data_IF_232383030698
#
_entry.id   IF_232383030698
#
_cell.length_a   1.000
_cell.length_b   1.000
_cell.length_c   1.000
_cell.angle_alpha   90.00
_cell.angle_beta   90.00
_cell.angle_gamma   90.00
#
_symmetry.space_group_name_H-M   'P 1'
#
loop_
_entity.id
_entity.type
_entity.pdbx_description
1 polymer ?
#
# COMPACT_ATOMS: atom_id res chain seq x y z
N UNK A 1 -1.78 -11.59 -23.09
CA UNK A 1 -1.95 -10.60 -21.90
C UNK A 1 -2.62 -9.27 -22.55
N UNK A 2 -4.18 -9.08 -22.78
CA UNK A 2 -4.83 -7.96 -23.16
C UNK A 2 -4.48 -6.83 -22.06
N UNK A 3 -3.70 -5.39 -22.24
CA UNK A 3 -4.04 -4.08 -22.01
C UNK A 3 -5.13 -3.16 -22.36
N UNK A 4 -6.20 -2.87 -21.38
CA UNK A 4 -7.03 -1.88 -21.28
C UNK A 4 -7.08 -0.47 -20.57
N UNK A 5 -7.03 0.80 -21.33
CA UNK A 5 -7.24 1.91 -20.64
C UNK A 5 -8.30 1.95 -19.60
N UNK A 6 -8.41 2.52 -18.26
CA UNK A 6 -9.55 3.16 -18.06
C UNK A 6 -9.61 4.37 -18.14
N UNK A 7 -10.90 4.91 -17.88
CA UNK A 7 -11.41 6.38 -17.91
C UNK A 7 -11.59 7.18 -16.72
N UNK A 8 -12.21 6.54 -15.81
CA UNK A 8 -12.65 6.76 -14.45
C UNK A 8 -12.33 6.00 -13.40
N UNK A 9 -11.89 6.21 -12.61
CA UNK A 9 -10.42 7.07 -12.57
C UNK A 9 -9.34 6.56 -13.62
N UNK A 10 -8.71 7.30 -14.35
CA UNK A 10 -7.53 7.37 -15.21
C UNK A 10 -6.58 5.67 -14.63
N UNK A 11 -6.68 4.94 -15.71
CA UNK A 11 -6.09 3.59 -15.47
C UNK A 11 -5.56 2.70 -16.23
N UNK A 12 -5.15 1.58 -15.70
CA UNK A 12 -5.14 0.70 -16.55
C UNK A 12 -5.40 -0.85 -15.96
N UNK A 13 -5.89 -1.92 -16.78
CA UNK A 13 -6.41 -2.87 -16.52
C UNK A 13 -5.68 -3.74 -17.59
N UNK A 14 -5.37 -4.81 -17.19
CA UNK A 14 -4.61 -5.94 -17.72
C UNK A 14 -5.41 -7.53 -17.10
N UNK A 15 -5.46 -7.89 -18.48
CA UNK A 15 -6.73 -9.34 -18.67
C UNK A 15 -5.92 -10.74 -19.09
N UNK A 16 -5.56 -11.18 -18.34
CA UNK A 16 -4.50 -12.77 -18.51
C UNK A 16 -5.16 -13.52 -19.41
N UNK A 17 -4.59 -14.30 -20.61
CA UNK A 17 -5.62 -14.95 -21.50
C UNK A 17 -6.39 -16.27 -21.00
N UNK A 18 -5.47 -16.56 -19.87
CA UNK A 18 -6.40 -17.74 -18.96
C UNK A 18 -6.29 -17.20 -17.50
N UNK A 19 -7.26 -16.47 -17.07
CA UNK A 19 -7.71 -15.94 -15.40
C UNK A 19 -7.52 -16.90 -14.29
N UNK A 20 -6.68 -16.45 -13.17
CA UNK A 20 -7.31 -17.31 -12.30
C UNK A 20 -8.51 -17.27 -11.39
N UNK A 21 -9.93 -16.54 -11.53
CA UNK A 21 -10.71 -16.28 -11.09
C UNK A 21 -10.08 -15.12 -9.78
N UNK A 22 -8.88 -14.31 -9.57
CA UNK A 22 -8.03 -13.31 -8.76
C UNK A 22 -8.53 -12.14 -9.58
N UNK A 23 -8.77 -11.11 -8.98
CA UNK A 23 -8.50 -10.10 -9.22
C UNK A 23 -7.59 -8.86 -8.42
N UNK A 24 -6.91 -8.27 -8.85
CA UNK A 24 -5.60 -7.32 -7.98
C UNK A 24 -5.80 -6.15 -8.54
N UNK A 25 -6.21 -4.96 -7.36
CA UNK A 25 -5.68 -3.62 -7.53
C UNK A 25 -4.47 -3.24 -7.06
N UNK A 26 -3.59 -2.83 -7.78
CA UNK A 26 -2.50 -2.20 -7.64
C UNK A 26 -2.74 -0.65 -7.24
N UNK A 27 -2.00 0.15 -5.73
CA UNK A 27 -1.82 1.41 -5.75
C UNK A 27 -0.36 1.72 -5.50
N UNK A 28 -0.03 2.81 -6.20
CA UNK A 28 0.83 3.14 -6.02
C UNK A 28 1.13 4.19 -4.71
N UNK A 29 2.36 4.71 -4.32
CA UNK A 29 2.52 5.54 -3.21
C UNK A 29 2.07 7.31 -3.44
N UNK A 30 2.83 7.99 -2.95
CA UNK A 30 2.48 9.74 -2.66
C UNK A 30 2.63 10.17 -4.55
N UNK A 31 3.23 9.10 -5.24
CA UNK A 31 3.45 9.80 -6.81
C UNK A 31 2.25 9.86 -7.03
N UNK A 32 0.97 9.33 -6.80
CA UNK A 32 -0.09 9.23 -7.38
C UNK A 32 -0.50 8.61 -8.87
N UNK A 33 1.12 8.38 -9.41
CA UNK A 33 1.19 7.10 -10.36
C UNK A 33 -0.07 6.30 -10.90
N UNK A 34 0.20 5.69 -12.15
CA UNK A 34 -0.75 4.40 -12.46
C UNK A 34 0.67 3.41 -12.19
N UNK A 35 0.46 2.49 -11.56
CA UNK A 35 1.37 1.85 -11.53
C UNK A 35 1.74 0.57 -12.28
N UNK A 36 1.65 0.51 -13.79
CA UNK A 36 1.66 -0.23 -14.72
C UNK A 36 2.29 -1.19 -14.92
N UNK A 37 3.70 -1.13 -14.27
CA UNK A 37 4.35 -2.29 -13.82
C UNK A 37 4.10 -3.04 -12.92
N UNK A 38 4.31 -2.43 -11.90
CA UNK A 38 3.71 -3.48 -10.91
C UNK A 38 2.54 -4.15 -11.13
N UNK A 39 0.94 -3.80 -11.98
CA UNK A 39 0.04 -4.76 -12.33
C UNK A 39 0.26 -5.63 -12.96
N UNK A 40 1.65 -5.12 -14.08
CA UNK A 40 1.90 -6.19 -15.48
C UNK A 40 2.52 -7.49 -14.60
N UNK A 41 3.13 -7.52 -13.63
CA UNK A 41 3.57 -8.68 -12.88
C UNK A 41 2.96 -9.70 -12.02
N UNK A 42 1.64 -8.76 -11.82
CA UNK A 42 0.50 -9.61 -11.15
C UNK A 42 -0.40 -10.25 -11.93
N UNK A 43 -0.33 -9.35 -13.49
CA UNK A 43 -1.04 -10.22 -14.76
C UNK A 43 -0.15 -11.35 -15.21
N UNK A 44 1.00 -11.04 -15.53
CA UNK A 44 1.73 -12.15 -15.55
C UNK A 44 1.85 -13.69 -14.87
N UNK A 45 1.65 -13.59 -13.73
CA UNK A 45 0.75 -14.63 -12.79
C UNK A 45 -0.35 -15.05 -12.56
N UNK A 46 -1.01 -14.54 -14.15
CA UNK A 46 -2.37 -14.92 -14.09
C UNK A 46 -3.46 -14.62 -13.62
N UNK A 47 -3.29 -13.55 -12.85
CA UNK A 47 -4.48 -12.49 -12.56
C UNK A 47 -4.95 -11.54 -13.30
N UNK A 48 -6.18 -11.09 -12.65
CA UNK A 48 -6.34 -9.58 -13.54
C UNK A 48 -6.34 -8.74 -12.32
N UNK A 49 -5.37 -7.51 -13.14
CA UNK A 49 -4.24 -6.74 -12.36
C UNK A 49 -5.13 -5.74 -12.65
N UNK A 50 -5.14 -4.37 -12.25
CA UNK A 50 -5.55 -2.95 -12.00
C UNK A 50 -4.69 -2.04 -11.63
N UNK A 51 -4.53 -0.91 -12.31
CA UNK A 51 -3.95 -0.16 -11.39
C UNK A 51 -4.51 1.78 -11.87
N UNK A 52 -4.65 2.56 -11.02
CA UNK A 52 -5.41 3.66 -10.88
C UNK A 52 -4.37 4.66 -10.75
N UNK A 53 -4.76 5.50 -10.91
CA UNK A 53 -4.69 7.36 -10.33
C UNK A 53 -5.49 7.57 -9.51
N UNK A 54 -5.58 8.14 -8.15
CA UNK A 54 -6.59 7.95 -7.18
C UNK A 54 -6.19 9.79 -6.54
N UNK A 55 -5.29 10.00 -6.97
CA UNK A 55 -5.43 11.83 -6.50
C UNK A 55 -4.44 12.44 -8.05
N UNK A 56 -4.74 13.83 -8.25
CA UNK A 56 -3.42 14.57 -9.22
C UNK A 56 -4.31 14.34 -10.66
N UNK A 57 -5.78 13.56 -10.66
CA UNK A 57 -6.57 13.43 -12.27
C UNK A 57 -7.36 14.44 -12.31
N UNK A 58 -8.23 14.38 -13.43
CA UNK A 58 -9.47 15.37 -13.28
C UNK A 58 -10.88 14.85 -12.76
N UNK A 59 -10.80 15.77 -11.33
CA UNK A 59 -12.11 15.65 -10.47
C UNK A 59 -11.29 15.28 -9.38
N UNK A 60 -10.31 14.57 -8.96
CA UNK A 60 -9.75 14.14 -7.75
C UNK A 60 -9.12 15.26 -7.12
N UNK A 61 -8.92 15.06 -5.64
CA UNK A 61 -8.07 16.04 -5.29
C UNK A 61 -6.76 15.81 -5.70
N UNK A 62 -5.77 17.10 -5.42
CA UNK A 62 -5.06 17.19 -6.14
C UNK A 62 -3.65 16.88 -5.70
N UNK A 63 -3.88 15.92 -4.65
CA UNK A 63 -2.54 15.77 -3.83
C UNK A 63 -3.24 14.81 -2.68
N UNK A 64 -2.38 13.89 -2.20
CA UNK A 64 -3.17 12.61 -1.23
C UNK A 64 -3.46 12.87 -0.13
N UNK A 65 -4.44 13.96 0.22
CA UNK A 65 -5.28 14.87 1.18
C UNK A 65 -6.40 14.31 0.89
N UNK A 66 -7.43 14.07 2.30
CA UNK A 66 -9.01 13.67 1.60
C UNK A 66 -9.52 12.93 1.07
N UNK A 67 -8.45 11.74 0.63
CA UNK A 67 -8.98 11.16 -0.37
C UNK A 67 -10.08 10.01 0.00
N UNK A 68 -11.28 10.58 -0.92
CA UNK A 68 -12.08 9.35 -0.59
C UNK A 68 -12.01 8.00 -0.80
N UNK A 69 -12.46 6.89 0.42
CA UNK A 69 -12.34 5.46 -0.03
C UNK A 69 -13.24 5.13 -0.71
N UNK A 70 -14.58 5.63 -1.32
CA UNK A 70 -15.05 5.31 -2.14
C UNK A 70 -14.56 5.27 -3.48
N UNK A 71 -14.03 5.99 -3.91
CA UNK A 71 -12.96 5.95 -5.25
C UNK A 71 -12.60 4.73 -5.49
N UNK A 72 -12.24 4.30 -4.22
CA UNK A 72 -11.32 2.59 -4.07
C UNK A 72 -12.24 1.86 -4.40
N UNK A 73 -13.52 1.76 -3.42
CA UNK A 73 -14.81 1.17 -2.88
C UNK A 73 -15.16 0.66 -4.34
N UNK A 74 -15.54 1.79 -4.96
CA UNK A 74 -16.09 1.25 -6.50
C UNK A 74 -15.14 0.77 -7.47
N UNK A 75 -13.83 0.23 -7.30
CA UNK A 75 -13.19 -0.09 -8.22
C UNK A 75 -13.04 -1.79 -7.49
N UNK A 76 -13.13 -2.03 -6.63
CA UNK A 76 -13.44 -3.37 -5.66
C UNK A 76 -14.58 -3.96 -6.16
N UNK A 77 -15.78 -3.24 -5.99
CA UNK A 77 -16.97 -3.60 -6.68
C UNK A 77 -16.85 -4.05 -8.31
N UNK A 78 -16.36 -3.31 -8.93
CA UNK A 78 -15.86 -3.81 -10.34
C UNK A 78 -15.20 -4.71 -10.93
N UNK A 79 -14.00 -5.58 -9.94
CA UNK A 79 -13.12 -6.51 -9.98
C UNK A 79 -14.25 -7.70 -9.12
N UNK A 80 -14.76 -7.74 -7.67
CA UNK A 80 -15.84 -8.25 -7.50
C UNK A 80 -16.79 -9.09 -8.53
N UNK A 81 -17.01 -7.96 -10.00
CA UNK A 81 -18.13 -8.79 -10.59
C UNK A 81 -17.74 -9.40 -11.65
N UNK A 82 -16.33 -9.49 -11.33
CA UNK A 82 -15.73 -9.99 -12.58
C UNK A 82 -14.81 -10.93 -12.06
N UNK A 83 -14.49 -11.09 -10.62
CA UNK A 83 -13.32 -12.29 -10.21
C UNK A 83 -14.12 -12.64 -9.51
N UNK A 84 -13.49 -13.82 -8.77
CA UNK A 84 -14.18 -14.56 -7.61
C UNK A 84 -13.49 -14.01 -6.24
N UNK A 85 -12.55 -13.21 -6.43
CA UNK A 85 -11.28 -13.28 -4.97
C UNK A 85 -10.74 -11.53 -5.69
N UNK A 86 -11.07 -10.21 -4.99
CA UNK A 86 -10.38 -9.75 -5.01
C UNK A 86 -8.94 -9.11 -4.29
N UNK A 87 -7.90 -8.61 -4.18
CA UNK A 87 -6.51 -8.37 -3.56
C UNK A 87 -6.52 -6.92 -3.83
N UNK A 88 -6.01 -6.66 -2.93
CA UNK A 88 -5.08 -5.63 -3.02
C UNK A 88 -3.73 -5.13 -2.52
N UNK A 89 -2.97 -4.82 -3.44
CA UNK A 89 -1.42 -4.16 -3.67
C UNK A 89 -1.43 -2.74 -3.04
N UNK A 90 -0.53 -2.34 -2.84
CA UNK A 90 -0.27 -0.94 -2.39
C UNK A 90 1.22 -0.78 -2.00
N UNK A 91 1.66 0.00 -2.10
CA UNK A 91 3.21 0.49 -1.96
C UNK A 91 3.01 1.85 -1.21
N UNK A 92 4.22 2.01 0.15
CA UNK A 92 4.35 3.37 0.88
C UNK A 92 2.97 3.38 1.38
N UNK A 93 2.40 5.01 0.68
CA UNK A 93 1.25 5.85 0.99
C UNK A 93 -0.13 4.58 0.63
N UNK A 94 0.05 3.87 -0.65
CA UNK A 94 -0.73 3.15 -1.42
C UNK A 94 -0.88 1.62 -0.20
N UNK A 95 0.02 0.93 0.37
CA UNK A 95 -0.25 0.06 1.50
C UNK A 95 -0.93 0.38 2.30
N UNK A 96 -0.78 1.69 3.15
CA UNK A 96 -1.79 2.55 3.76
C UNK A 96 -3.35 1.96 3.62
N UNK A 97 -3.40 2.95 2.23
CA UNK A 97 -4.57 2.81 1.49
C UNK A 97 -5.39 1.22 1.45
N UNK A 98 -4.28 0.35 1.24
CA UNK A 98 -5.03 -1.01 0.57
C UNK A 98 -5.28 -1.59 2.02
N UNK A 99 -4.25 -1.20 3.06
CA UNK A 99 -4.23 -1.86 4.39
C UNK A 99 -5.61 -1.51 5.22
N UNK A 100 -6.59 -0.12 4.80
CA UNK A 100 -7.04 1.01 5.24
C UNK A 100 -8.65 0.16 4.61
N UNK A 101 -8.63 -0.09 3.25
CA UNK A 101 -9.54 -0.45 2.68
C UNK A 101 -9.81 -2.16 3.04
N UNK A 102 -8.71 -2.93 2.82
CA UNK A 102 -8.97 -4.36 3.79
C UNK A 102 -9.30 -4.63 4.70
N UNK A 103 -9.36 -3.23 5.68
CA UNK A 103 -10.13 -3.67 7.14
C UNK A 103 -11.04 -3.24 6.97
N UNK A 104 -12.16 -1.86 5.97
CA UNK A 104 -13.31 -2.09 5.65
C UNK A 104 -13.82 -2.81 4.92
N UNK A 105 -13.62 -3.39 3.99
CA UNK A 105 -14.13 -4.44 3.08
C UNK A 105 -13.76 -5.69 3.21
N UNK A 106 -14.69 -6.35 4.22
CA UNK A 106 -14.51 -7.63 4.65
C UNK A 106 -14.56 -8.70 3.50
N UNK A 107 -14.76 -8.56 2.44
CA UNK A 107 -15.20 -9.28 0.98
C UNK A 107 -13.89 -9.30 0.52
N UNK A 108 -12.44 -8.36 1.03
CA UNK A 108 -11.33 -8.29 0.11
C UNK A 108 -10.32 -9.85 0.54
N UNK A 109 -10.54 -10.70 -0.01
CA UNK A 109 -9.24 -12.00 0.22
C UNK A 109 -8.05 -11.47 1.01
N UNK A 110 -7.12 -10.71 0.63
CA UNK A 110 -6.34 -9.92 1.51
C UNK A 110 -5.29 -9.07 0.55
N UNK A 111 -4.67 -8.67 1.59
CA UNK A 111 -3.68 -7.03 1.13
C UNK A 111 -1.92 -7.97 1.13
N UNK A 112 -1.64 -7.02 0.26
CA UNK A 112 -0.28 -7.33 -0.21
C UNK A 112 0.78 -5.72 0.24
N UNK A 113 1.33 -5.44 1.27
CA UNK A 113 1.88 -4.64 1.54
C UNK A 113 3.28 -3.84 1.37
N UNK A 114 3.37 -3.37 0.54
CA UNK A 114 4.78 -3.17 0.21
C UNK A 114 5.35 -1.56 1.33
N UNK A 115 6.33 -1.78 1.99
CA UNK A 115 6.68 -0.46 2.92
C UNK A 115 5.63 0.08 3.67
N UNK A 116 4.84 -0.75 4.53
CA UNK A 116 3.40 -0.42 5.34
C UNK A 116 3.71 0.43 6.38
N UNK A 117 2.43 1.10 6.66
CA UNK A 117 2.53 2.05 7.85
C UNK A 117 1.59 1.35 8.75
N UNK A 118 1.21 1.03 10.00
CA UNK A 118 0.13 0.41 10.92
C UNK A 118 -1.07 1.39 11.64
N UNK A 119 -0.22 2.74 11.14
CA UNK A 119 -1.74 3.95 11.23
C UNK A 119 -1.82 5.09 10.11
N UNK A 120 -2.78 5.50 10.16
CA UNK A 120 -3.26 6.32 9.02
C UNK A 120 -2.02 7.84 9.56
N UNK A 121 -1.73 8.24 8.16
CA UNK A 121 -0.70 9.60 8.40
C UNK A 121 -1.89 11.16 7.81
N UNK A 122 -1.50 12.29 7.77
CA UNK A 122 -1.92 13.00 7.28
C UNK A 122 -0.56 13.53 5.95
N UNK A 123 -1.12 14.63 5.13
CA UNK A 123 -0.56 15.16 4.42
C UNK A 123 -0.99 16.61 3.94
N UNK A 124 -0.18 17.91 4.46
CA UNK A 124 -0.07 19.47 4.29
C UNK A 124 -0.57 19.00 3.03
N UNK A 125 -2.24 20.08 3.27
CA UNK A 125 -3.16 20.28 1.63
C UNK A 125 -2.52 21.73 1.09
N UNK A 126 -3.05 21.78 0.39
CA UNK A 126 -2.63 23.44 -0.80
C UNK A 126 -2.13 25.01 0.36
N UNK A 127 -2.67 24.70 1.31
CA UNK A 127 -2.93 25.77 2.03
C UNK A 127 -1.83 25.27 3.62
N UNK A 128 -1.42 24.17 3.36
CA UNK A 128 0.04 23.58 4.58
C UNK A 128 -0.75 23.24 5.96
N UNK A 129 -1.85 23.33 5.66
CA UNK A 129 -2.82 22.52 6.74
C UNK A 129 -2.85 21.04 6.65
N UNK A 130 -2.45 20.31 7.98
CA UNK A 130 -2.68 18.76 7.88
C UNK A 130 -3.74 18.29 7.60
N UNK A 131 -4.46 17.66 6.60
CA UNK A 131 -5.30 16.69 6.28
C UNK A 131 -5.32 15.08 6.49
N UNK A 132 -6.41 14.15 7.43
CA UNK A 132 -5.88 13.19 7.15
C UNK A 132 -5.63 12.69 5.35
N UNK A 133 -5.09 11.75 5.35
CA UNK A 133 -4.91 10.94 3.85
C UNK A 133 -6.23 10.56 3.21
N UNK A 134 -7.22 9.81 3.91
CA UNK A 134 -8.28 9.41 3.60
C UNK A 134 -9.64 10.04 4.38
N UNK A 135 -10.89 10.07 3.40
CA UNK A 135 -12.10 9.70 4.20
C UNK A 135 -12.64 8.81 3.72
N UNK A 136 -13.80 8.42 4.82
CA UNK A 136 -14.89 7.85 4.55
C UNK A 136 -16.47 8.76 4.98
N UNK A 137 -17.56 8.33 4.08
CA UNK A 137 -18.59 8.80 3.93
C UNK A 137 -18.30 10.27 4.66
N UNK A 138 -17.48 10.87 3.40
CA UNK A 138 -17.43 12.08 3.85
C UNK A 138 -16.28 13.04 5.24
N UNK A 139 -16.23 11.98 5.71
CA UNK A 139 -15.58 12.22 7.04
C UNK A 139 -14.13 12.22 6.97
N UNK A 140 -13.01 12.51 7.71
CA UNK A 140 -12.15 12.33 7.85
C UNK A 140 -11.55 11.18 8.72
N UNK A 141 -10.77 10.11 8.36
CA UNK A 141 -10.40 10.03 9.47
C UNK A 141 -9.67 10.08 10.68
N UNK A 142 -9.45 9.36 11.52
CA UNK A 142 -8.62 9.88 12.48
C UNK A 142 -6.93 9.69 11.83
N UNK A 143 -6.00 10.66 12.22
CA UNK A 143 -4.40 10.34 12.02
C UNK A 143 -3.52 10.69 12.64
N UNK A 144 -2.56 10.80 12.50
CA UNK A 144 -1.09 11.06 13.68
C UNK A 144 -0.45 12.46 13.15
N UNK A 145 -0.43 13.40 14.01
CA UNK A 145 -0.20 14.42 14.08
C UNK A 145 1.30 14.53 13.33
N UNK A 146 1.84 15.28 12.59
CA UNK A 146 3.24 14.90 12.24
C UNK A 146 3.89 16.67 13.28
N UNK A 147 5.10 15.64 13.85
CA UNK A 147 6.21 16.32 14.71
C UNK A 147 7.10 17.30 14.08
N UNK A 148 6.53 18.22 13.36
CA UNK A 148 7.59 18.97 12.22
C UNK A 148 8.84 19.98 13.13
N UNK A 149 8.21 20.36 14.16
CA UNK A 149 9.02 21.09 15.17
C UNK A 149 10.21 20.41 15.58
N UNK A 150 10.08 19.38 15.74
CA UNK A 150 10.97 18.14 16.05
C UNK A 150 12.14 17.75 15.00
N UNK A 151 11.46 17.62 14.04
CA UNK A 151 12.26 17.50 12.81
C UNK A 151 13.20 18.29 12.21
N UNK A 152 14.55 18.12 11.88
CA UNK A 152 15.22 18.79 11.42
C UNK A 152 15.37 17.84 9.73
N UNK A 153 15.09 18.65 8.56
CA UNK A 153 15.39 19.02 7.35
C UNK A 153 16.59 18.73 6.88
N UNK A 154 16.95 17.42 6.26
CA UNK A 154 18.32 17.34 5.34
C UNK A 154 18.40 17.35 4.28
N UNK A 155 19.13 17.62 3.58
CA UNK A 155 19.53 17.72 1.72
C UNK A 155 19.73 16.16 1.45
N UNK A 156 19.41 15.62 0.28
CA UNK A 156 18.08 15.37 0.04
C UNK A 156 17.59 14.95 1.84
N UNK A 157 16.02 14.97 1.93
CA UNK A 157 15.41 14.61 3.42
C UNK A 157 15.42 13.68 3.91
N UNK A 158 15.52 13.49 4.85
CA UNK A 158 14.87 11.79 5.65
C UNK A 158 13.90 12.17 5.94
N UNK A 159 12.95 11.13 6.22
CA UNK A 159 11.70 11.64 6.97
C UNK A 159 11.63 11.03 7.54
N UNK A 160 12.08 9.23 7.88
CA UNK A 160 12.05 8.61 8.96
C UNK A 160 11.62 9.06 10.22
N UNK A 161 12.60 9.92 11.09
CA UNK A 161 13.26 10.11 12.10
C UNK A 161 11.26 10.75 12.31
N UNK A 162 11.35 11.78 11.38
CA UNK A 162 9.49 12.76 11.21
C UNK A 162 8.46 11.60 12.07
N UNK A 163 8.55 10.79 11.14
CA UNK A 163 7.39 10.02 11.54
C UNK A 163 7.69 9.08 13.09
N UNK A 164 9.02 8.53 13.44
CA UNK A 164 9.08 7.83 14.45
C UNK A 164 8.80 8.83 15.65
N UNK A 165 9.27 10.28 15.25
CA UNK A 165 9.25 11.31 16.77
C UNK A 165 7.43 11.51 16.50
N UNK A 166 6.88 11.61 14.92
CA UNK A 166 5.75 11.63 15.94
C UNK A 166 4.61 10.40 16.13
N UNK A 167 5.02 9.55 15.82
CA UNK A 167 4.68 8.00 16.75
C UNK A 167 4.76 8.45 18.03
N UNK A 168 6.10 8.57 18.28
CA UNK A 168 5.94 8.73 19.68
C UNK A 168 5.57 9.72 20.78
N UNK A 169 5.15 10.94 19.71
CA UNK A 169 4.95 12.52 20.78
C UNK A 169 3.12 11.96 20.83
N UNK A 170 2.78 11.41 20.41
CA UNK A 170 0.93 11.69 20.49
C UNK A 170 0.84 10.00 20.53
N UNK A 171 0.86 9.32 21.37
CA UNK A 171 0.44 7.88 22.12
C UNK A 171 -1.29 7.32 22.04
N UNK A 172 -2.02 9.07 22.40
CA UNK A 172 -3.84 8.73 22.25
C UNK A 172 -4.20 8.66 20.58
N UNK A 173 -3.43 9.85 19.69
CA UNK A 173 -3.97 10.19 18.37
C UNK A 173 -3.28 8.84 17.69
N UNK A 174 -2.12 8.11 18.29
CA UNK A 174 -2.19 6.93 17.88
C UNK A 174 -2.83 5.74 18.24
N UNK A 175 -3.27 5.33 19.01
CA UNK A 175 -4.48 4.51 19.12
C UNK A 175 -5.29 5.03 18.19
N UNK A 176 -5.92 6.17 18.54
CA UNK A 176 -7.26 6.59 17.36
C UNK A 176 -6.98 6.25 15.98
N UNK A 177 -5.64 6.26 15.16
CA UNK A 177 -5.56 6.27 13.99
C UNK A 177 -5.11 5.09 13.49
N UNK A 178 -4.82 3.87 14.73
CA UNK A 178 -4.53 2.57 14.09
C UNK A 178 -5.21 2.16 12.97
N UNK A 179 -4.70 1.41 12.20
CA UNK A 179 -5.98 0.49 11.11
C UNK A 179 -6.09 -0.55 11.57
N UNK A 180 -7.16 -1.36 11.48
CA UNK A 180 -7.87 -2.11 12.10
C UNK A 180 -8.01 -3.35 11.35
N UNK A 181 -6.11 -3.68 11.27
CA UNK A 181 -5.32 -4.99 10.36
C UNK A 181 -5.75 -6.20 10.62
N UNK A 182 -6.75 -6.33 12.04
CA UNK A 182 -7.10 -7.83 12.85
C UNK A 182 -8.54 -8.28 11.40
N UNK A 183 -8.75 -7.11 11.07
CA UNK A 183 -10.12 -7.53 10.12
C UNK A 183 -9.66 -8.07 8.86
N UNK A 184 -8.65 -8.04 8.40
CA UNK A 184 -8.01 -8.00 6.84
C UNK A 184 -8.12 -10.01 7.08
N UNK A 185 -8.90 -10.52 6.08
CA UNK A 185 -8.30 -12.10 6.47
C UNK A 185 -7.07 -12.15 6.05
N UNK A 186 -6.32 -12.21 5.26
CA UNK A 186 -4.87 -12.36 4.57
C UNK A 186 -4.02 -10.86 4.61
N UNK A 187 -2.83 -11.40 4.89
CA UNK A 187 -1.76 -10.03 4.70
C UNK A 187 -0.67 -10.48 4.73
N UNK A 188 0.25 -10.21 4.10
CA UNK A 188 1.80 -10.18 3.13
C UNK A 188 2.13 -8.72 3.07
N UNK A 189 3.16 -8.60 4.16
CA UNK A 189 3.83 -7.51 4.43
C UNK A 189 5.45 -7.33 3.87
N UNK A 190 6.04 -5.99 3.41
CA UNK A 190 7.01 -6.26 2.77
C UNK A 190 7.40 -5.03 3.14
N UNK A 191 9.14 -5.29 4.10
CA UNK A 191 9.75 -3.99 4.47
C UNK A 191 11.24 -4.16 4.29
N UNK A 192 11.87 -3.19 4.32
CA UNK A 192 13.11 -2.87 4.13
C UNK A 192 13.40 -2.42 5.71
N UNK A 193 14.56 -2.84 6.73
CA UNK A 193 14.95 -1.91 7.82
C UNK A 193 15.17 -0.71 7.56
N UNK A 194 16.36 -0.66 6.36
CA UNK A 194 16.88 0.69 5.95
C UNK A 194 15.59 1.74 5.12
N UNK A 195 14.32 1.74 5.56
CA UNK A 195 13.58 2.57 5.04
C UNK A 195 13.84 4.02 5.95
N UNK A 196 14.25 4.99 5.12
CA UNK A 196 14.76 6.47 5.39
C UNK A 196 13.52 7.47 4.69
N UNK A 197 12.25 6.44 4.50
CA UNK A 197 10.88 7.37 4.03
C UNK A 197 10.17 7.66 5.55
N UNK A 198 9.97 6.26 6.13
CA UNK A 198 8.95 6.18 7.17
C UNK A 198 9.85 4.76 7.87
N UNK A 199 9.57 4.47 9.12
CA UNK A 199 9.50 2.69 9.79
C UNK A 199 9.00 1.91 9.45
N UNK A 200 8.80 1.50 8.13
CA UNK A 200 8.00 0.19 7.71
C UNK A 200 8.26 -0.93 8.04
N UNK A 201 9.53 -1.36 8.70
CA UNK A 201 9.98 -2.75 8.87
C UNK A 201 9.30 -2.67 10.72
N UNK A 202 9.35 -1.80 11.43
CA UNK A 202 8.67 -1.43 12.73
C UNK A 202 7.37 -1.56 12.91
N UNK A 203 6.72 -0.78 12.09
CA UNK A 203 5.45 -0.95 11.45
C UNK A 203 4.61 -2.40 10.84
N UNK A 204 5.29 -2.90 10.13
CA UNK A 204 5.32 -4.17 9.73
C UNK A 204 5.07 -5.32 10.69
N UNK A 205 5.92 -5.02 11.76
CA UNK A 205 6.42 -6.45 13.31
C UNK A 205 5.08 -5.41 13.99
N UNK A 206 4.44 -4.39 14.01
CA UNK A 206 3.40 -3.73 14.81
C UNK A 206 2.23 -4.56 14.43
N UNK A 207 1.88 -4.41 13.02
CA UNK A 207 0.89 -4.78 12.26
C UNK A 207 0.77 -6.72 12.46
N UNK A 208 2.04 -7.41 12.31
CA UNK A 208 2.34 -9.13 12.47
C UNK A 208 1.71 -9.49 14.34
N UNK A 209 2.47 -8.22 14.93
CA UNK A 209 2.06 -8.76 16.39
C UNK A 209 0.63 -8.30 16.43
N UNK A 210 -0.06 -7.32 16.14
CA UNK A 210 -1.97 -7.45 16.92
C UNK A 210 -2.41 -9.10 15.64
N UNK A 211 -2.20 -8.47 14.96
CA UNK A 211 -2.67 -9.57 13.96
C UNK A 211 -2.92 -10.90 14.72
N UNK A 212 -1.38 -11.76 15.17
CA UNK A 212 -0.90 -12.68 16.12
C UNK A 212 -1.82 -13.07 17.10
N UNK A 213 -2.32 -11.54 17.98
CA UNK A 213 -2.76 -11.48 19.08
C UNK A 213 -4.18 -11.70 18.46
N UNK A 214 -4.76 -11.68 17.89
CA UNK A 214 -6.06 -11.46 17.17
C UNK A 214 -6.30 -13.23 16.80
N UNK A 215 -5.19 -13.71 16.61
CA UNK A 215 -5.30 -15.00 16.06
C UNK A 215 -5.71 -15.46 14.55
N UNK A 216 -5.11 -14.01 13.79
CA UNK A 216 -4.65 -14.15 12.61
C UNK A 216 -3.48 -14.36 11.84
N UNK A 217 -3.42 -15.39 11.15
CA UNK A 217 -1.86 -14.98 10.29
C UNK A 217 -1.08 -14.30 9.37
N UNK A 218 0.30 -14.05 8.75
CA UNK A 218 0.64 -12.92 8.62
C UNK A 218 1.80 -13.46 7.73
N UNK A 219 2.14 -12.86 6.80
CA UNK A 219 2.70 -13.45 5.89
C UNK A 219 4.25 -12.29 5.98
N UNK A 220 5.50 -12.17 6.75
CA UNK A 220 6.08 -10.86 6.80
C UNK A 220 7.50 -11.37 5.85
N UNK A 221 7.91 -10.47 5.40
CA UNK A 221 9.22 -10.57 4.91
C UNK A 221 10.02 -9.40 5.06
N UNK A 222 11.15 -9.26 5.64
CA UNK A 222 11.77 -7.94 6.10
C UNK A 222 13.15 -8.44 5.57
N UNK A 223 14.32 -7.53 5.10
CA UNK A 223 15.27 -7.56 4.49
C UNK A 223 16.48 -6.08 5.48
N UNK A 224 17.50 -6.74 6.03
CA UNK A 224 18.07 -5.85 6.80
C UNK A 224 18.65 -4.54 5.68
N UNK A 225 18.76 -5.12 4.70
CA UNK A 225 19.85 -4.14 3.93
C UNK A 225 18.49 -3.26 2.93
N UNK A 226 17.74 -3.47 2.71
CA UNK A 226 16.36 -3.01 1.76
C UNK A 226 16.25 -1.68 2.26
N UNK A 227 16.01 -0.70 1.86
CA UNK A 227 15.19 0.48 1.74
C UNK A 227 13.64 0.23 1.94
N UNK A 228 13.02 1.49 0.66
CA UNK A 228 11.31 1.85 1.01
C UNK A 228 11.20 1.14 -0.47
N UNK A 229 12.01 0.62 -1.50
CA UNK A 229 11.32 0.72 -2.83
C UNK A 229 11.87 -0.94 -2.98
N UNK A 230 11.29 -1.71 -2.38
CA UNK A 230 11.28 -3.18 -3.02
C UNK A 230 10.82 -3.31 -4.24
N UNK A 231 11.39 -3.82 -5.34
CA UNK A 231 11.23 -4.32 -6.72
C UNK A 231 11.07 -5.65 -7.42
N UNK A 232 9.94 -6.45 -7.34
CA UNK A 232 9.50 -7.73 -7.94
C UNK A 232 10.56 -7.81 -9.46
N UNK A 233 10.59 -8.91 -9.29
CA UNK A 233 11.56 -9.57 -10.92
C UNK A 233 10.49 -8.82 -11.65
N UNK A 234 11.09 -8.78 -12.80
CA UNK A 234 10.43 -7.61 -14.14
C UNK A 234 10.07 -6.37 -13.95
N UNK A 235 10.39 -5.82 -12.55
CA UNK A 235 9.87 -4.55 -12.94
C UNK A 235 11.08 -3.88 -13.37
N UNK A 236 10.69 -2.16 -13.90
CA UNK A 236 11.63 -1.79 -13.76
C UNK A 236 12.45 -0.95 -12.43
N UNK A 237 13.15 -0.65 -12.36
CA UNK A 237 13.70 0.46 -11.20
C UNK A 237 13.06 1.74 -11.47
N UNK A 238 12.32 2.06 -10.44
CA UNK A 238 11.38 3.51 -10.60
C UNK A 238 12.47 4.77 -10.61
N UNK A 239 12.81 5.42 -11.20
CA UNK A 239 13.83 6.44 -11.79
C UNK A 239 12.60 7.40 -11.45
N UNK A 240 12.99 8.59 -10.33
CA UNK A 240 11.74 9.94 -10.49
C UNK A 240 11.33 9.64 -9.02
N UNK A 241 10.27 10.50 -8.98
CA UNK A 241 9.60 11.23 -7.91
C UNK A 241 10.53 12.13 -7.00
N UNK A 242 10.28 12.31 -6.31
CA UNK A 242 9.94 13.76 -5.15
C UNK A 242 12.05 13.28 -4.49
N UNK A 243 12.85 14.19 -4.82
CA UNK A 243 14.13 13.92 -3.89
C UNK A 243 14.18 13.95 -2.87
N UNK A 244 14.17 12.72 -2.55
CA UNK A 244 14.39 11.91 -1.05
C UNK A 244 15.66 10.76 -0.76
N UNK A 245 16.07 10.45 0.55
CA UNK A 245 16.50 9.65 0.77
C UNK A 245 15.49 8.38 1.14
N UNK A 246 16.23 7.28 0.38
CA UNK A 246 14.98 6.40 0.82
C UNK A 246 15.81 4.79 1.33
N UNK A 247 17.31 4.81 1.38
CA UNK A 247 17.35 3.54 2.10
C UNK A 247 17.88 2.80 1.35
N UNK A 248 18.36 1.92 1.92
CA UNK A 248 18.61 0.44 0.73
C UNK A 248 19.92 0.71 -0.12
N UNK A 249 20.02 -0.35 -0.33
CA UNK A 249 20.68 -0.80 -1.98
C UNK A 249 19.85 -0.94 -3.33
N UNK A 250 20.20 -1.12 -4.36
CA UNK A 250 19.34 -1.58 -6.09
C UNK A 250 19.51 -3.36 -5.63
N UNK A 251 20.45 -4.11 -5.14
CA UNK A 251 21.13 -5.43 -4.88
C UNK A 251 20.32 -5.46 -3.46
N UNK A 252 19.70 -5.37 -2.75
CA UNK A 252 19.01 -5.72 -1.45
C UNK A 252 17.70 -5.27 -2.21
N UNK A 253 17.01 -3.98 -2.65
CA UNK A 253 15.99 -4.23 -2.75
C UNK A 253 15.21 -4.62 -3.51
N UNK A 254 16.13 -5.30 -4.71
CA UNK A 254 16.00 -6.89 -5.60
C UNK A 254 15.70 -7.91 -4.94
N UNK A 255 16.55 -8.16 -4.33
CA UNK A 255 17.01 -9.22 -3.57
C UNK A 255 15.04 -9.58 -2.52
N UNK A 256 15.00 -8.59 -2.11
CA UNK A 256 13.78 -8.27 -0.71
C UNK A 256 12.54 -8.59 -2.16
N UNK A 257 12.73 -8.27 -3.25
CA UNK A 257 11.63 -8.36 -4.62
C UNK A 257 11.44 -9.90 -4.81
N UNK A 258 12.87 -10.91 -4.63
CA UNK A 258 12.64 -12.20 -5.05
C UNK A 258 11.99 -12.85 -4.37
N UNK A 259 12.41 -12.32 -2.88
CA UNK A 259 11.58 -12.99 -1.98
C UNK A 259 10.21 -12.93 -1.92
N UNK A 260 9.59 -11.27 -1.50
CA UNK A 260 8.36 -11.16 -1.80
C UNK A 260 7.90 -12.01 -2.41
N UNK A 261 8.12 -11.97 -4.02
CA UNK A 261 7.24 -12.92 -5.54
C UNK A 261 7.28 -13.80 -4.70
N UNK A 262 8.00 -14.81 -4.17
CA UNK A 262 8.01 -15.98 -3.83
C UNK A 262 6.37 -15.72 -2.34
N UNK A 263 6.70 -15.20 -1.37
CA UNK A 263 5.72 -15.37 -0.40
C UNK A 263 4.36 -14.88 -1.26
N UNK A 264 4.35 -13.70 -2.03
CA UNK A 264 2.74 -13.74 -2.40
C UNK A 264 2.13 -14.46 -3.43
N UNK A 265 3.03 -15.13 -4.20
CA UNK A 265 2.27 -16.64 -5.20
C UNK A 265 1.93 -17.19 -4.08
N UNK A 266 2.67 -17.57 -2.66
CA UNK A 266 2.28 -18.69 -1.67
C UNK A 266 1.05 -18.35 -1.11
N UNK A 267 0.65 -17.06 -1.00
CA UNK A 267 -0.43 -16.50 -0.63
C UNK A 267 -1.37 -16.78 -1.45
N UNK A 268 -1.18 -16.29 -2.62
CA UNK A 268 -2.66 -15.98 -3.58
C UNK A 268 -3.00 -17.58 -4.22
N UNK A 269 -1.72 -18.68 -4.25
CA UNK A 269 -2.27 -20.16 -4.48
C UNK A 269 -3.32 -20.41 -3.49
N UNK A 270 -2.70 -20.13 -1.60
CA UNK A 270 -3.20 -20.86 -1.05
C UNK A 270 -5.12 -20.14 -0.56
N UNK A 271 -4.72 -19.10 -1.16
CA UNK A 271 -6.29 -18.61 -1.17
C UNK A 271 -7.08 -19.03 -1.79
N UNK A 272 -6.65 -19.48 -3.45
CA UNK A 272 -7.35 -20.59 -3.73
C UNK A 272 -7.79 -21.65 -3.89
N UNK A 273 -7.46 -22.29 -2.71
CA UNK A 273 -7.55 -23.92 -2.08
C UNK A 273 -9.19 -23.41 -1.50
N UNK A 274 -8.77 -22.50 -0.58
CA UNK A 274 -10.01 -22.40 0.19
C UNK A 274 -11.62 -21.91 -0.13
N UNK A 275 -12.34 -22.62 0.02
CA UNK A 275 -13.59 -22.36 -0.48
C UNK A 275 -14.11 -20.71 -0.35
N UNK A 276 -14.84 -20.59 -1.34
CA UNK A 276 -15.65 -19.16 -0.34
C UNK A 276 -16.15 -19.06 0.20
N UNK A 277 -16.16 -18.02 1.42
CA UNK A 277 -16.45 -17.62 2.31
C UNK A 277 -18.38 -17.47 2.38
#
# INVERSE_FOLDING_TARGET
MQRIGLKDPEGVRFVPPVGSGTGVLVLAGSSGRIDEDRARVFAGLGHFAESIRWFGGAGQQPGPWSVPLELFLARIDELERSCDRVWLVGTSLGAEAALVLGAHRPSVAGVIAFAPTDVVWPWPDGAGAERSHWTLDGSPLPHVPLAWNTWRREEPPRFRSLYEHSYEAAPDRVRAAEIPVERIQQVVLIAGEDDQVWPSAQSARRIAARRTAAGCATTLVIDRDAGHRAVLPTEPVVAGGTAMVRGGTAVADAALGVVALEAIRGALDQDRIRPPS
#
